data_IF_083789839068
#
_entry.id   IF_083789839068
#
_cell.length_a   1.000
_cell.length_b   1.000
_cell.length_c   1.000
_cell.angle_alpha   90.00
_cell.angle_beta   90.00
_cell.angle_gamma   90.00
#
_symmetry.space_group_name_H-M   'P 1'
#
loop_
_entity.id
_entity.type
_entity.pdbx_description
1 polymer ?
#
# COMPACT_ATOMS: atom_id res chain seq x y z
N UNK A 1 0.15 -17.50 3.22
CA UNK A 1 0.32 -18.19 3.75
C UNK A 1 -0.68 -17.78 4.95
N UNK A 2 -1.71 -18.42 5.60
CA UNK A 2 -2.54 -18.47 6.68
C UNK A 2 -1.91 -17.61 8.08
N UNK A 3 -2.38 -16.35 8.59
CA UNK A 3 -1.52 -16.42 9.91
C UNK A 3 -2.11 -16.94 11.01
N UNK A 4 -1.64 -17.44 11.78
CA UNK A 4 -1.37 -17.83 13.01
C UNK A 4 -2.16 -16.75 13.86
N UNK A 5 -3.90 -16.91 14.43
CA UNK A 5 -4.26 -16.34 15.48
C UNK A 5 -3.67 -16.11 16.71
N UNK A 6 -3.95 -14.48 16.86
CA UNK A 6 -2.60 -14.21 18.14
C UNK A 6 -3.48 -14.58 19.46
N UNK A 7 -3.10 -14.60 20.39
CA UNK A 7 -4.06 -15.18 21.49
C UNK A 7 -4.12 -13.42 21.98
N UNK A 8 -4.96 -13.03 23.11
CA UNK A 8 -4.89 -11.55 23.55
C UNK A 8 -5.25 -10.48 22.05
N UNK A 9 -5.26 -11.07 20.93
CA UNK A 9 -5.53 -10.03 19.98
C UNK A 9 -6.01 -8.41 20.62
N UNK A 10 -7.17 -8.50 20.69
CA UNK A 10 -8.07 -7.28 21.41
C UNK A 10 -7.22 -6.63 22.48
N UNK A 11 -6.51 -6.89 23.41
CA UNK A 11 -6.25 -6.55 24.41
C UNK A 11 -4.58 -5.35 23.67
N UNK A 12 -3.81 -6.45 23.03
CA UNK A 12 -2.79 -5.84 22.25
C UNK A 12 -3.04 -4.62 21.42
N UNK A 13 -4.50 -4.51 20.90
CA UNK A 13 -4.84 -3.63 20.04
C UNK A 13 -5.28 -2.20 20.31
N UNK A 14 -6.00 -2.67 21.76
CA UNK A 14 -6.44 -1.66 22.98
C UNK A 14 -4.94 -0.94 23.22
N UNK A 15 -3.82 -1.48 24.03
CA UNK A 15 -2.51 -1.23 24.10
C UNK A 15 -1.72 -0.27 22.80
N UNK A 16 -2.08 -0.22 21.76
CA UNK A 16 -1.68 0.36 20.64
C UNK A 16 -3.11 1.15 19.96
N UNK A 17 -3.99 1.46 20.84
CA UNK A 17 -5.41 2.46 20.06
C UNK A 17 -5.02 3.85 19.59
N UNK A 18 -3.91 4.39 20.17
CA UNK A 18 -3.10 5.36 19.42
C UNK A 18 -3.22 5.60 18.37
N UNK A 19 -2.73 4.47 17.70
CA UNK A 19 -1.93 4.20 16.32
C UNK A 19 -3.53 3.40 15.34
N UNK A 20 -4.00 3.21 16.01
CA UNK A 20 -5.69 2.44 14.98
C UNK A 20 -7.01 3.41 14.91
N UNK A 21 -7.18 3.69 13.85
CA UNK A 21 -8.21 4.11 12.96
C UNK A 21 -9.53 3.25 13.18
N UNK A 22 -10.49 3.69 14.71
CA UNK A 22 -11.66 2.37 14.40
C UNK A 22 -12.67 2.89 13.36
N UNK A 23 -13.21 3.98 13.06
CA UNK A 23 -13.90 4.63 11.99
C UNK A 23 -12.77 5.19 10.64
N UNK A 24 -12.51 4.47 9.84
CA UNK A 24 -11.92 4.93 8.48
C UNK A 24 -12.94 5.67 7.59
N UNK A 25 -14.11 5.71 7.44
CA UNK A 25 -14.87 6.49 6.90
C UNK A 25 -15.31 7.49 7.69
N UNK A 26 -15.39 7.66 8.79
CA UNK A 26 -15.45 8.86 9.58
C UNK A 26 -14.08 10.52 9.19
N UNK A 27 -12.98 9.65 8.78
CA UNK A 27 -11.52 10.43 8.54
C UNK A 27 -11.78 10.61 6.90
N UNK A 28 -12.55 10.08 6.18
CA UNK A 28 -13.08 11.11 4.65
C UNK A 28 -12.57 12.34 4.37
N UNK A 29 -11.77 13.30 3.81
CA UNK A 29 -11.16 14.33 3.56
C UNK A 29 -10.72 15.49 4.85
N UNK A 30 -10.60 14.33 6.01
CA UNK A 30 -9.86 15.14 7.06
C UNK A 30 -9.19 14.39 7.50
N UNK A 31 -8.13 13.58 6.84
CA UNK A 31 -6.63 12.27 7.21
C UNK A 31 -5.78 13.58 7.42
N UNK A 32 -5.74 14.76 7.17
CA UNK A 32 -4.55 15.47 6.96
C UNK A 32 -4.90 16.19 8.74
N UNK A 33 -5.75 16.68 9.54
CA UNK A 33 -6.01 17.28 10.41
C UNK A 33 -5.34 15.99 11.90
N UNK A 34 -4.91 14.77 11.51
CA UNK A 34 -3.90 13.97 12.20
C UNK A 34 -2.80 14.41 12.09
N UNK A 35 -1.87 15.39 11.09
CA UNK A 35 -1.10 16.40 11.30
C UNK A 35 -0.99 16.98 10.45
N UNK A 36 -1.26 18.31 11.06
CA UNK A 36 -1.62 19.30 9.81
C UNK A 36 -0.20 19.68 8.84
N UNK A 37 0.64 19.74 9.76
CA UNK A 37 2.20 20.02 8.67
C UNK A 37 2.75 19.14 7.96
N UNK A 38 1.87 17.83 7.74
CA UNK A 38 2.62 16.45 6.67
C UNK A 38 2.86 17.29 5.54
N UNK A 39 3.84 16.96 4.78
CA UNK A 39 4.02 17.51 3.33
C UNK A 39 3.24 16.49 2.09
N UNK A 40 3.35 15.19 2.88
CA UNK A 40 2.55 14.26 1.68
C UNK A 40 1.64 13.28 2.80
N UNK A 41 0.52 12.94 2.39
CA UNK A 41 -0.16 12.11 2.84
C UNK A 41 0.38 10.45 1.94
N UNK A 42 0.64 9.32 2.76
CA UNK A 42 0.95 7.87 1.99
C UNK A 42 0.25 7.06 2.82
N UNK A 43 -0.08 6.05 1.57
CA UNK A 43 -1.23 5.20 1.69
C UNK A 43 -0.04 3.63 1.64
N UNK A 44 -0.32 2.94 2.64
CA UNK A 44 -0.11 1.34 2.37
C UNK A 44 -1.16 0.27 2.08
N UNK A 45 -1.23 -0.40 1.33
CA UNK A 45 -2.22 -1.61 0.87
C UNK A 45 -1.89 -2.68 1.25
N UNK A 46 -1.85 -3.42 2.64
CA UNK A 46 -1.44 -5.07 2.95
C UNK A 46 -0.06 -4.65 3.47
N UNK A 47 -0.46 -3.86 4.52
CA UNK A 47 1.07 -3.50 5.38
C UNK A 47 1.66 -4.60 6.21
N UNK A 48 1.08 -5.61 6.38
CA UNK A 48 1.76 -7.32 6.86
C UNK A 48 1.69 -6.61 8.51
N UNK A 49 3.35 -7.10 8.52
CA UNK A 49 3.95 -6.88 10.14
C UNK A 49 4.61 -5.68 9.96
N UNK A 50 4.35 -4.79 9.11
CA UNK A 50 4.67 -3.25 9.25
C UNK A 50 6.21 -3.26 9.44
N UNK A 51 7.20 -4.24 8.69
CA UNK A 51 8.49 -3.05 8.94
C UNK A 51 8.41 -2.27 7.96
N UNK A 52 8.31 -2.38 6.28
CA UNK A 52 8.33 -1.02 5.62
C UNK A 52 7.36 -0.17 6.08
N UNK A 53 6.39 0.11 6.56
CA UNK A 53 5.35 1.11 6.85
C UNK A 53 6.43 1.94 8.34
N UNK A 54 7.02 0.42 9.38
CA UNK A 54 7.72 1.72 10.55
C UNK A 54 8.84 2.16 9.85
N UNK A 55 9.62 2.01 9.06
CA UNK A 55 11.03 1.80 8.76
C UNK A 55 10.79 3.06 7.93
N UNK A 56 9.71 3.22 6.84
CA UNK A 56 9.70 4.38 6.03
C UNK A 56 9.19 5.68 6.68
N UNK A 57 8.42 5.41 7.55
CA UNK A 57 7.72 6.93 8.68
C UNK A 57 8.67 7.08 9.63
N UNK A 58 9.71 6.53 9.79
CA UNK A 58 10.75 6.82 10.83
C UNK A 58 11.79 7.50 10.09
N UNK A 59 12.06 7.17 8.40
CA UNK A 59 13.03 8.04 7.70
C UNK A 59 12.56 8.86 7.59
N UNK A 60 11.39 9.38 6.91
CA UNK A 60 10.72 10.59 7.07
C UNK A 60 9.66 11.51 8.05
N UNK A 61 9.88 11.57 8.93
CA UNK A 61 8.64 12.52 9.82
C UNK A 61 7.77 13.36 9.44
N UNK A 62 8.09 13.74 8.16
CA UNK A 62 7.30 14.88 7.59
C UNK A 62 6.50 14.22 6.77
N UNK A 63 6.17 13.07 6.69
CA UNK A 63 5.24 12.10 5.99
C UNK A 63 3.93 11.69 7.15
N UNK A 64 3.03 12.04 7.05
CA UNK A 64 1.65 11.59 7.25
C UNK A 64 1.23 9.94 6.46
N UNK A 65 1.46 9.18 7.59
CA UNK A 65 1.43 7.65 6.77
C UNK A 65 0.38 6.66 7.55
N UNK A 66 -0.45 6.48 6.50
CA UNK A 66 -1.41 5.93 6.53
C UNK A 66 -1.05 4.13 5.97
N UNK A 67 -1.45 3.04 6.76
CA UNK A 67 -1.55 1.60 6.77
C UNK A 67 -2.83 0.97 6.05
N UNK A 68 -3.00 0.68 5.73
CA UNK A 68 -4.46 -0.99 5.76
C UNK A 68 -4.01 -2.08 5.31
N UNK A 69 -4.42 -2.94 6.71
CA UNK A 69 -4.33 -3.94 6.77
C UNK A 69 -5.70 -5.05 6.94
N UNK A 70 -5.96 -6.02 6.06
CA UNK A 70 -7.01 -7.15 6.52
C UNK A 70 -7.11 -7.99 7.30
N UNK A 71 -5.55 -8.21 7.82
CA UNK A 71 -5.21 -9.39 8.79
C UNK A 71 -4.92 -8.50 10.88
N UNK A 72 -6.18 -8.52 11.03
CA UNK A 72 -5.68 -8.07 12.45
C UNK A 72 -5.04 -8.46 12.89
N UNK A 73 -4.51 -9.26 12.89
CA UNK A 73 -3.35 -10.60 13.78
C UNK A 73 -2.12 -9.87 12.91
N UNK A 74 -1.84 -9.22 11.83
CA UNK A 74 -1.01 -8.63 11.60
C UNK A 74 -0.65 -7.61 11.84
N UNK A 75 -1.82 -6.63 11.76
CA UNK A 75 -2.00 -5.41 11.61
C UNK A 75 -1.24 -5.20 13.27
N UNK A 76 -1.81 -5.62 14.32
CA UNK A 76 -1.50 -5.06 15.61
C UNK A 76 0.33 -5.60 16.11
N UNK A 77 1.00 -6.23 15.25
CA UNK A 77 2.45 -6.25 15.02
C UNK A 77 3.02 -5.26 14.80
N UNK A 78 2.90 -4.55 13.39
CA UNK A 78 2.60 -3.68 12.85
C UNK A 78 3.15 -2.32 14.05
N UNK A 79 1.37 -2.13 14.66
CA UNK A 79 1.38 -1.40 15.52
C UNK A 79 2.21 -0.92 16.83
N UNK A 80 2.04 -2.65 17.01
CA UNK A 80 3.38 -2.87 18.35
C UNK A 80 4.92 -2.12 17.82
N UNK A 81 5.23 -2.55 16.49
CA UNK A 81 6.49 -2.12 15.87
C UNK A 81 6.33 -0.48 16.19
N UNK A 82 6.04 0.24 15.42
CA UNK A 82 5.68 1.87 15.45
C UNK A 82 5.92 2.54 16.60
N UNK A 83 4.98 1.89 17.92
CA UNK A 83 4.96 2.41 19.37
C UNK A 83 6.46 1.76 20.05
N UNK A 84 7.08 0.85 19.89
CA UNK A 84 8.07 0.54 20.04
C UNK A 84 9.43 1.53 19.64
N UNK A 85 9.22 2.40 18.35
CA UNK A 85 10.16 3.17 18.04
C UNK A 85 9.45 4.26 18.16
N UNK A 86 8.51 4.68 18.90
CA UNK A 86 8.05 6.51 19.51
C UNK A 86 7.54 6.88 18.17
N UNK A 87 7.00 6.48 17.26
CA UNK A 87 6.79 6.78 16.00
C UNK A 87 5.03 7.93 15.97
N UNK A 88 5.21 8.96 15.47
CA UNK A 88 4.12 9.60 16.03
C UNK A 88 3.19 10.36 14.44
N UNK A 89 3.50 9.92 13.20
CA UNK A 89 3.33 10.23 11.78
C UNK A 89 3.05 8.74 11.23
N UNK A 90 2.37 7.99 12.04
CA UNK A 90 2.09 7.25 11.30
C UNK A 90 0.43 6.34 11.99
N UNK A 91 -0.58 5.82 10.65
CA UNK A 91 -2.07 5.26 11.55
C UNK A 91 -2.40 4.06 10.80
N UNK A 92 -3.01 3.12 11.39
CA UNK A 92 -3.65 1.90 11.21
C UNK A 92 -5.18 1.57 10.69
N UNK A 93 -5.53 1.10 9.72
CA UNK A 93 -7.15 0.78 9.27
C UNK A 93 -7.00 -0.84 9.24
N UNK A 94 -7.93 -1.49 10.17
CA UNK A 94 -8.22 -2.18 10.04
C UNK A 94 -9.35 -2.48 8.98
N UNK A 95 -9.03 -2.87 7.53
CA UNK A 95 -10.03 -2.71 6.47
C UNK A 95 -9.70 -3.40 5.04
N UNK A 96 -10.48 -3.18 4.17
CA UNK A 96 -10.35 -3.65 2.65
C UNK A 96 -10.03 -2.64 1.65
N UNK A 97 -8.65 -2.49 1.28
CA UNK A 97 -8.37 -1.53 0.17
C UNK A 97 -9.64 -1.63 -1.09
N UNK A 98 -10.53 -2.45 -1.30
CA UNK A 98 -11.64 -2.16 -2.24
C UNK A 98 -12.59 -1.24 -1.80
N UNK A 99 -12.44 -0.85 -0.54
CA UNK A 99 -13.40 0.81 0.31
C UNK A 99 -12.56 1.58 -0.01
N UNK A 100 -11.37 2.31 -0.81
CA UNK A 100 -10.56 3.11 -0.58
C UNK A 100 -11.48 4.24 -0.77
N UNK A 101 -12.09 4.60 -1.99
CA UNK A 101 -12.86 5.56 -2.23
C UNK A 101 -13.88 6.11 -0.95
N UNK A 102 -14.20 5.20 -0.03
CA UNK A 102 -15.12 5.64 0.97
C UNK A 102 -14.46 5.94 2.21
N UNK A 103 -13.39 5.95 2.08
CA UNK A 103 -12.55 6.04 3.32
C UNK A 103 -11.45 7.60 2.92
N UNK A 104 -11.22 8.10 1.79
CA UNK A 104 -10.64 8.75 1.16
C UNK A 104 -11.42 9.73 0.32
N UNK A 105 -11.19 11.20 0.27
CA UNK A 105 -11.48 11.86 -0.41
C UNK A 105 -11.04 12.08 -1.90
N UNK A 106 -11.23 12.71 -3.06
CA UNK A 106 -10.51 12.45 -3.90
C UNK A 106 -9.21 13.50 -3.91
N UNK A 107 -8.20 13.40 -4.27
CA UNK A 107 -6.56 13.79 -4.53
C UNK A 107 -6.28 13.91 -2.95
N UNK A 108 -6.74 13.15 -2.12
CA UNK A 108 -6.47 12.94 -0.51
C UNK A 108 -5.02 12.16 -0.52
N UNK A 109 -4.60 11.90 -1.32
CA UNK A 109 -3.19 10.90 -0.83
C UNK A 109 -2.18 11.20 -2.09
N UNK A 110 -1.25 11.41 -1.91
CA UNK A 110 0.06 11.70 -2.60
C UNK A 110 0.67 10.47 -3.06
N UNK A 111 1.26 9.98 -2.46
CA UNK A 111 1.50 8.36 -2.55
C UNK A 111 0.95 6.79 -2.25
N UNK A 112 1.01 5.89 -3.17
CA UNK A 112 0.29 4.71 -2.41
C UNK A 112 1.36 3.57 -2.89
N UNK A 113 1.52 2.52 -1.65
CA UNK A 113 2.47 1.76 -1.73
C UNK A 113 1.37 0.31 -1.84
N UNK A 114 1.73 -0.77 -3.02
CA UNK A 114 1.65 -1.90 -3.15
C UNK A 114 3.10 -3.03 -2.55
N UNK A 115 2.89 -3.82 -1.36
CA UNK A 115 4.24 -4.64 -1.70
C UNK A 115 3.53 -5.81 -1.19
N UNK A 116 4.36 -6.95 -2.36
CA UNK A 116 4.02 -8.29 -2.18
C UNK A 116 2.96 -9.04 -2.19
N UNK A 117 1.37 -7.94 -2.73
CA UNK A 117 0.62 -8.40 -2.64
C UNK A 117 0.27 -9.69 -3.24
N UNK A 118 -1.16 -10.12 -2.40
CA UNK A 118 -1.19 -11.43 -3.72
C UNK A 118 -1.39 -11.68 -4.69
N UNK A 119 -0.94 -12.72 -5.54
CA UNK A 119 -0.77 -12.68 -6.94
C UNK A 119 -2.07 -12.95 -7.47
N UNK A 120 -3.22 -13.69 -6.88
CA UNK A 120 -4.26 -14.33 -7.24
C UNK A 120 -4.31 -15.20 -8.83
N UNK A 121 -3.65 -16.46 -8.99
CA UNK A 121 -3.13 -16.95 -10.13
C UNK A 121 -3.54 -17.53 -11.42
N UNK A 122 -5.29 -17.76 -10.85
CA UNK A 122 -6.49 -18.05 -11.21
C UNK A 122 -7.16 -16.87 -12.11
N UNK A 123 -7.46 -17.30 -13.88
CA UNK A 123 -8.26 -16.08 -14.89
C UNK A 123 -9.71 -15.51 -14.01
N UNK A 124 -9.94 -16.73 -13.34
CA UNK A 124 -11.45 -15.83 -12.13
C UNK A 124 -11.36 -15.10 -11.33
N UNK A 125 -10.03 -14.81 -10.51
CA UNK A 125 -9.58 -14.06 -9.48
C UNK A 125 -8.68 -12.88 -9.94
N UNK A 126 -8.35 -12.80 -11.22
CA UNK A 126 -7.57 -11.47 -11.79
C UNK A 126 -8.48 -10.58 -10.91
N UNK A 127 -9.65 -10.12 -10.63
CA UNK A 127 -10.46 -8.76 -10.25
C UNK A 127 -9.89 -8.49 -8.80
N UNK A 128 -9.09 -9.65 -8.47
CA UNK A 128 -9.10 -9.65 -6.56
C UNK A 128 -7.49 -8.72 -6.58
N UNK A 129 -6.56 -8.88 -7.80
CA UNK A 129 -5.45 -8.52 -7.91
C UNK A 129 -5.47 -6.83 -7.39
N UNK A 130 -4.26 -6.26 -6.36
CA UNK A 130 -4.50 -4.77 -5.99
C UNK A 130 -4.03 -4.31 -7.35
N UNK A 131 -3.60 -4.59 -8.95
CA UNK A 131 -3.20 -3.96 -9.96
C UNK A 131 -4.01 -3.81 -10.81
N UNK A 132 -5.40 -4.47 -10.67
CA UNK A 132 -6.56 -4.63 -11.60
C UNK A 132 -7.40 -3.50 -11.74
N UNK A 133 -8.24 -3.52 -12.61
CA UNK A 133 -8.43 -2.08 -13.18
C UNK A 133 -9.76 -1.50 -12.10
N UNK A 134 -10.54 -2.42 -11.67
CA UNK A 134 -11.31 -2.13 -10.31
C UNK A 134 -10.55 -1.11 -9.49
N UNK A 135 -9.83 -1.58 -9.16
CA UNK A 135 -8.82 -0.64 -7.74
C UNK A 135 -8.04 0.27 -8.70
N UNK A 136 -7.51 -0.11 -9.79
CA UNK A 136 -6.38 1.47 -10.22
C UNK A 136 -7.81 2.71 -10.85
N UNK A 137 -8.83 2.45 -10.88
CA UNK A 137 -10.50 3.39 -11.29
C UNK A 137 -10.17 3.81 -9.65
N UNK A 138 -10.62 3.01 -8.29
CA UNK A 138 -10.50 4.01 -7.38
C UNK A 138 -9.17 4.65 -6.79
N UNK A 139 -7.80 3.64 -7.11
CA UNK A 139 -6.38 4.80 -7.22
C UNK A 139 -6.27 6.06 -7.66
N UNK A 140 -7.30 5.78 -8.61
CA UNK A 140 -7.47 7.63 -9.63
C UNK A 140 -8.45 8.47 -8.76
N UNK A 141 -9.31 8.10 -8.17
CA UNK A 141 -10.02 8.98 -7.60
C UNK A 141 -9.31 9.76 -6.12
N UNK A 142 -8.47 9.10 -5.09
CA UNK A 142 -7.78 9.08 -4.20
C UNK A 142 -6.77 9.82 -4.37
N UNK A 143 -6.11 9.42 -5.23
CA UNK A 143 -4.52 9.84 -5.24
C UNK A 143 -4.88 11.48 -5.82
N UNK A 144 -3.78 12.36 -5.88
CA UNK A 144 -3.30 13.55 -5.92
C UNK A 144 -3.28 13.09 -7.85
N UNK A 145 -3.11 14.33 -8.71
CA UNK A 145 -2.72 14.38 -10.26
C UNK A 145 -1.08 14.60 -9.93
N UNK A 146 -0.34 13.73 -10.74
CA UNK A 146 1.15 13.27 -10.42
C UNK A 146 1.17 12.36 -9.47
N UNK A 147 0.16 12.09 -8.31
CA UNK A 147 0.78 10.69 -7.38
C UNK A 147 0.90 9.48 -7.89
N UNK A 148 1.69 8.66 -6.91
CA UNK A 148 2.40 7.64 -7.31
C UNK A 148 1.77 6.39 -6.76
N UNK A 149 1.84 5.32 -7.61
CA UNK A 149 2.21 3.90 -7.06
C UNK A 149 3.23 3.33 -7.08
N UNK A 150 3.60 2.83 -5.79
CA UNK A 150 5.02 2.32 -5.85
C UNK A 150 4.74 0.84 -5.88
N UNK A 151 5.25 -0.25 -6.34
CA UNK A 151 4.72 -1.44 -6.54
C UNK A 151 5.63 -2.56 -6.80
N UNK A 152 6.09 -3.11 -5.77
CA UNK A 152 6.94 -4.30 -5.50
C UNK A 152 6.24 -5.48 -5.64
N UNK A 153 6.96 -6.75 -6.13
CA UNK A 153 6.89 -8.07 -6.28
C UNK A 153 7.48 -8.60 -6.51
N UNK A 154 7.82 -10.03 -5.71
CA UNK A 154 8.71 -11.25 -6.24
C UNK A 154 7.61 -12.39 -7.31
N UNK A 155 6.76 -11.88 -8.00
CA UNK A 155 6.12 -12.75 -8.72
C UNK A 155 5.94 -12.13 -10.33
N UNK A 156 6.60 -12.38 -11.17
CA UNK A 156 7.00 -12.36 -12.47
C UNK A 156 5.45 -12.28 -13.21
N UNK A 157 4.76 -13.24 -12.90
CA UNK A 157 3.18 -13.05 -13.86
C UNK A 157 2.66 -12.16 -13.50
N UNK A 158 2.57 -11.90 -11.67
CA UNK A 158 1.91 -10.49 -11.62
C UNK A 158 2.22 -9.69 -12.03
N UNK A 159 3.63 -9.13 -12.15
CA UNK A 159 4.19 -8.09 -12.76
C UNK A 159 4.34 -7.90 -13.86
N UNK A 160 4.27 -8.75 -15.01
CA UNK A 160 4.29 -9.08 -16.35
C UNK A 160 2.44 -8.26 -16.53
N UNK A 161 2.18 -9.38 -15.95
CA UNK A 161 0.04 -8.37 -16.02
C UNK A 161 0.01 -7.18 -15.64
N UNK A 162 0.70 -6.64 -14.97
CA UNK A 162 0.76 -5.58 -14.03
C UNK A 162 1.35 -4.18 -15.33
N UNK A 163 2.24 -4.66 -15.75
CA UNK A 163 2.92 -3.77 -16.96
C UNK A 163 2.20 -3.71 -18.07
N UNK A 164 0.97 -4.24 -18.38
CA UNK A 164 0.24 -4.44 -19.12
C UNK A 164 -1.18 -4.24 -18.60
N UNK A 165 -1.64 -4.27 -17.56
CA UNK A 165 -2.66 -3.44 -16.64
C UNK A 165 -2.66 -1.93 -16.57
N UNK A 166 -1.49 -1.34 -15.61
CA UNK A 166 -1.58 -0.18 -15.51
C UNK A 166 -1.86 0.90 -16.12
N UNK A 167 -0.93 0.64 -17.54
CA UNK A 167 -1.08 2.09 -18.41
C UNK A 167 -2.22 2.52 -18.84
N UNK A 168 -3.18 1.09 -19.24
CA UNK A 168 -4.21 1.13 -19.86
C UNK A 168 -5.53 2.09 -18.80
N UNK A 169 -5.36 2.83 -17.16
CA UNK A 169 -5.96 3.45 -16.31
C UNK A 169 -5.39 4.65 -16.16
N UNK A 170 -4.71 5.20 -17.23
CA UNK A 170 -3.93 6.29 -17.16
C UNK A 170 -2.91 6.40 -16.21
N UNK A 171 -2.20 5.48 -15.98
CA UNK A 171 -0.89 6.05 -14.99
C UNK A 171 0.35 5.50 -16.42
N UNK A 172 1.07 6.88 -16.05
CA UNK A 172 2.92 6.14 -16.72
C UNK A 172 3.97 5.40 -16.12
N UNK A 173 4.33 4.60 -16.55
CA UNK A 173 5.05 3.48 -15.73
C UNK A 173 6.61 3.97 -15.78
N UNK A 174 7.59 4.31 -14.41
CA UNK A 174 8.59 4.37 -14.73
C UNK A 174 9.81 3.58 -13.94
N UNK A 175 10.62 3.87 -13.72
CA UNK A 175 12.01 2.66 -12.83
C UNK A 175 11.67 1.51 -12.53
N UNK A 176 11.10 0.94 -13.80
CA UNK A 176 10.44 -0.47 -13.82
C UNK A 176 11.90 -1.32 -14.19
N UNK A 177 12.02 -2.27 -13.25
CA UNK A 177 13.54 -3.68 -13.41
C UNK A 177 12.75 -4.24 -12.22
N UNK A 178 13.42 -5.39 -13.13
CA UNK A 178 12.99 -6.99 -12.99
C UNK A 178 13.96 -7.48 -11.65
N UNK A 179 15.48 -6.71 -11.20
CA UNK A 179 15.95 -6.66 -10.42
C UNK A 179 16.17 -5.51 -9.36
N UNK A 180 15.43 -5.37 -8.10
CA UNK A 180 15.49 -3.46 -7.36
C UNK A 180 16.81 -3.85 -7.26
N UNK A 181 17.94 -4.88 -6.91
CA UNK A 181 18.75 -5.12 -5.62
C UNK A 181 20.14 -5.10 -6.57
N UNK A 182 19.61 -5.09 -7.62
CA UNK A 182 20.96 -5.70 -8.61
C UNK A 182 21.90 -4.85 -8.17
N UNK A 183 22.28 -3.52 -7.76
CA UNK A 183 23.43 -3.05 -7.63
C UNK A 183 23.69 -2.72 -6.02
N UNK A 184 23.36 -3.40 -5.30
CA UNK A 184 22.54 -3.28 -3.69
C UNK A 184 21.58 -2.91 -2.80
N UNK A 185 21.76 -2.70 -1.98
CA UNK A 185 19.98 -2.64 -1.30
C UNK A 185 19.23 -1.19 -1.89
N UNK A 186 18.44 -1.00 -2.38
CA UNK A 186 17.62 0.31 -2.45
C UNK A 186 16.32 0.51 -1.43
N UNK A 187 16.48 1.73 -1.20
CA UNK A 187 14.83 1.78 -0.01
C UNK A 187 14.77 0.89 1.11
N UNK A 188 13.82 1.11 1.44
CA UNK A 188 13.28 0.22 2.91
C UNK A 188 12.70 -1.19 2.30
N UNK A 189 13.09 -1.95 2.90
CA UNK A 189 12.65 -3.60 2.60
C UNK A 189 11.32 -4.14 3.67
N UNK A 190 10.69 -4.91 2.83
CA UNK A 190 9.73 -5.33 4.13
C UNK A 190 9.91 -6.62 4.61
N UNK A 191 9.62 -7.37 5.57
CA UNK A 191 10.01 -8.21 6.56
C UNK A 191 10.09 -9.69 4.70
N UNK A 192 9.22 -9.33 4.03
CA UNK A 192 9.14 -10.61 3.04
C UNK A 192 10.69 -10.32 1.97
N UNK A 193 10.37 -8.82 1.76
CA UNK A 193 11.74 -8.98 0.59
C UNK A 193 13.29 -9.26 1.64
N UNK A 194 13.40 -8.55 2.69
CA UNK A 194 14.45 -9.29 3.08
C UNK A 194 14.83 -10.40 3.28
N UNK A 195 13.99 -11.35 3.00
CA UNK A 195 14.51 -12.83 3.26
C UNK A 195 14.19 -13.26 2.23
N UNK A 196 13.56 -12.73 0.90
CA UNK A 196 14.23 -13.50 -0.50
C UNK A 196 15.15 -12.38 -1.26
N UNK A 197 15.66 -11.73 -0.33
CA UNK A 197 17.10 -11.10 -0.71
C UNK A 197 17.78 -11.85 -0.14
N UNK A 198 17.72 -12.20 0.85
CA UNK A 198 19.09 -13.13 1.78
C UNK A 198 18.88 -14.26 0.70
N UNK A 199 18.17 -14.89 0.12
CA UNK A 199 17.90 -16.18 -0.83
C UNK A 199 18.27 -15.75 -2.24
N UNK A 200 18.49 -14.98 -2.49
CA UNK A 200 18.97 -14.51 -4.09
C UNK A 200 18.06 -14.14 -4.63
N UNK A 201 16.93 -14.35 -4.44
CA UNK A 201 15.59 -13.71 -5.41
C UNK A 201 15.68 -12.10 -5.46
N UNK A 202 15.19 -12.22 -7.40
CA UNK A 202 15.06 -10.63 -7.57
C UNK A 202 13.69 -10.38 -7.26
N UNK A 203 13.71 -9.07 -7.00
CA UNK A 203 12.90 -8.14 -7.21
C UNK A 203 12.15 -7.42 -7.95
N UNK A 204 10.86 -7.93 -8.67
CA UNK A 204 10.54 -6.70 -9.64
C UNK A 204 9.90 -5.22 -8.58
N UNK A 205 10.01 -4.49 -9.57
CA UNK A 205 10.04 -2.63 -8.95
C UNK A 205 9.04 -1.91 -10.09
N UNK A 206 8.07 -1.06 -9.73
CA UNK A 206 7.31 -0.36 -11.00
C UNK A 206 7.24 0.94 -10.40
N UNK A 207 6.97 2.02 -10.62
CA UNK A 207 6.35 3.39 -10.33
C UNK A 207 5.87 3.61 -11.67
N UNK A 208 3.96 4.26 -10.91
CA UNK A 208 3.18 4.36 -11.91
C UNK A 208 2.66 5.98 -11.21
N UNK A 209 2.93 6.59 -12.40
CA UNK A 209 2.17 8.02 -11.63
C UNK A 209 1.16 8.47 -12.58
N UNK A 210 0.43 8.93 -11.75
CA UNK A 210 -1.16 9.36 -12.31
C UNK A 210 -1.50 10.49 -13.31
N UNK A 211 -1.58 10.33 -14.12
CA UNK A 211 -1.53 11.58 -15.56
C UNK A 211 -2.96 11.38 -15.66
N UNK A 212 -2.98 12.78 -16.89
CA UNK A 212 -4.34 12.73 -17.26
C UNK A 212 -4.77 11.93 -17.91
N UNK A 213 -5.85 11.27 -17.97
CA UNK A 213 -6.56 10.31 -18.58
C UNK A 213 -8.37 10.56 -19.05
N UNK A 214 -8.44 10.24 -19.62
CA UNK A 214 -10.18 10.20 -20.15
C UNK A 214 -10.58 8.58 -20.09
N UNK A 215 -11.59 7.65 -19.80
CA UNK A 215 -12.11 6.50 -19.58
C UNK A 215 -12.36 6.30 -21.30
N UNK A 216 -11.58 5.30 -22.25
CA UNK A 216 -12.25 5.24 -22.67
C UNK A 216 -14.00 4.73 -22.53
N UNK A 217 -14.80 5.19 -23.95
CA UNK A 217 -16.04 4.74 -24.23
C UNK A 217 -16.19 3.63 -24.45
N UNK A 218 -16.90 2.53 -24.13
CA UNK A 218 -17.48 1.51 -24.29
C UNK A 218 -18.17 1.47 -25.52
N UNK A 219 -17.79 1.25 -26.88
CA UNK A 219 -18.80 1.50 -28.01
C UNK A 219 -19.30 0.27 -27.67
N UNK A 220 -20.88 0.14 -27.75
CA UNK A 220 -22.06 -0.67 -27.41
C UNK A 220 -21.84 -1.27 -28.91
N UNK A 221 -21.02 -2.34 -29.36
CA UNK A 221 -21.57 -3.24 -30.31
C UNK A 221 -22.58 -4.44 -29.68
#
# INVERSE_FOLDING_TARGET
MRMRKKKNLQPRMEVCSEYWIRDPFAMKGKWRELMPEARELHLELGCGKGRFTAETAKADPSLLYVAIEKVPDAMVVAMERCKAMGLHNVWFIDGDAALLSDMFAPEEVDRLYINFCDPWPKSNQKKRRLTHGNFLKQYRKVLEMGGQIHFKTDNDKLYEWSLEEIPQFGFELSEVTRDLHADGVVGVMTDYEAKFHELGKNINRLVATMVDWEEPVESEE
#
